data_IF_596624143937
#
_entry.id   IF_596624143937
#
_cell.length_a   1.000
_cell.length_b   1.000
_cell.length_c   1.000
_cell.angle_alpha   90.00
_cell.angle_beta   90.00
_cell.angle_gamma   90.00
#
_symmetry.space_group_name_H-M   'P 1'
#
loop_
_entity.id
_entity.type
_entity.pdbx_description
1 polymer ?
#
# COMPACT_ATOMS: atom_id res chain seq x y z
N UNK A 1 24.56 -10.54 -11.87
CA UNK A 1 25.16 -11.94 -11.67
C UNK A 1 23.94 -12.62 -11.79
N UNK A 2 23.75 -14.03 -11.79
CA UNK A 2 22.59 -14.61 -11.40
C UNK A 2 23.23 -15.68 -10.30
N UNK A 3 22.25 -16.16 -9.50
CA UNK A 3 21.58 -16.02 -7.83
C UNK A 3 22.70 -17.72 -7.95
N UNK A 4 22.82 -18.06 -8.91
CA UNK A 4 23.79 -19.74 -8.44
C UNK A 4 24.46 -19.75 -8.87
N UNK A 5 25.43 -18.39 -9.21
CA UNK A 5 26.80 -18.03 -10.12
C UNK A 5 27.22 -17.29 -9.00
N UNK A 6 26.54 -16.34 -8.09
CA UNK A 6 26.90 -16.12 -6.92
C UNK A 6 27.21 -16.92 -5.70
N UNK A 7 26.24 -18.24 -6.00
CA UNK A 7 26.30 -18.93 -4.28
C UNK A 7 27.56 -19.70 -4.89
N UNK A 8 27.68 -19.73 -6.31
CA UNK A 8 29.26 -20.76 -6.56
C UNK A 8 30.68 -19.75 -6.41
N UNK A 9 30.56 -18.99 -6.29
CA UNK A 9 31.68 -17.91 -5.90
C UNK A 9 31.67 -17.76 -4.80
N UNK A 10 30.83 -17.86 -3.57
CA UNK A 10 30.81 -17.31 -2.80
C UNK A 10 31.41 -18.76 -1.62
N UNK A 11 31.19 -20.08 -2.49
CA UNK A 11 31.45 -21.81 -1.80
C UNK A 11 32.57 -21.64 -1.58
N UNK A 12 33.20 -21.00 -2.45
CA UNK A 12 34.82 -21.20 -1.83
C UNK A 12 35.56 -20.44 -0.70
N UNK A 13 34.91 -19.85 -0.28
CA UNK A 13 34.86 -19.05 1.12
C UNK A 13 34.29 -19.74 2.23
N UNK A 14 33.20 -20.46 2.14
CA UNK A 14 32.31 -21.18 3.35
C UNK A 14 31.31 -21.39 2.79
N UNK A 15 30.44 -22.52 3.56
CA UNK A 15 29.20 -22.75 2.97
C UNK A 15 27.73 -22.19 3.42
N UNK A 16 27.26 -21.71 2.28
CA UNK A 16 26.46 -20.45 2.38
C UNK A 16 24.95 -21.14 2.58
N UNK A 17 24.22 -20.83 3.63
CA UNK A 17 22.89 -21.26 4.22
C UNK A 17 21.69 -20.40 3.01
N UNK A 18 21.24 -19.44 3.57
CA UNK A 18 20.10 -18.36 2.63
C UNK A 18 20.76 -17.23 2.07
N UNK A 19 20.16 -17.11 1.36
CA UNK A 19 20.82 -15.79 0.30
C UNK A 19 19.31 -15.17 -0.90
N UNK A 20 19.48 -13.86 -0.61
CA UNK A 20 18.30 -13.06 -1.18
C UNK A 20 18.47 -11.60 -1.83
N UNK A 21 18.56 -11.66 -2.93
CA UNK A 21 18.81 -10.85 -3.70
C UNK A 21 17.60 -9.91 -4.17
N UNK A 22 17.67 -8.75 -4.10
CA UNK A 22 16.87 -7.38 -4.17
C UNK A 22 17.07 -7.50 -6.25
N UNK A 23 16.04 -7.48 -6.42
CA UNK A 23 15.61 -7.63 -7.98
C UNK A 23 15.92 -5.62 -8.23
N UNK A 24 16.27 -5.83 -9.44
CA UNK A 24 16.57 -4.20 -10.34
C UNK A 24 14.41 -3.79 -10.47
N UNK A 25 14.37 -2.26 -9.68
CA UNK A 25 13.55 -2.04 -10.57
C UNK A 25 12.84 -2.25 -11.92
N UNK A 26 11.41 -3.03 -12.05
CA UNK A 26 10.99 -3.08 -13.11
C UNK A 26 10.65 -1.90 -14.07
N UNK A 27 10.88 -1.00 -13.57
CA UNK A 27 10.61 0.35 -14.34
C UNK A 27 12.23 0.38 -15.13
N UNK A 28 13.34 0.50 -14.35
CA UNK A 28 14.64 0.88 -14.81
C UNK A 28 15.07 -0.38 -15.64
N UNK A 29 14.62 -1.60 -15.73
CA UNK A 29 14.64 -3.28 -16.46
C UNK A 29 13.68 -2.48 -17.78
N UNK A 30 12.87 -2.16 -17.82
CA UNK A 30 11.78 -1.90 -18.81
C UNK A 30 12.62 -0.76 -20.01
N UNK A 31 13.11 0.46 -19.01
CA UNK A 31 14.01 1.39 -19.98
C UNK A 31 15.26 0.91 -20.63
N UNK A 32 15.97 -0.23 -19.75
CA UNK A 32 17.33 -0.78 -20.46
C UNK A 32 17.27 -1.44 -21.53
N UNK A 33 15.91 -2.18 -21.37
CA UNK A 33 15.41 -3.18 -22.44
C UNK A 33 15.15 -2.74 -23.59
N UNK A 34 14.51 -1.34 -23.26
CA UNK A 34 13.83 -0.42 -24.52
C UNK A 34 15.42 0.36 -25.11
N UNK A 35 16.46 0.25 -24.19
CA UNK A 35 17.19 1.27 -24.85
C UNK A 35 18.29 -0.16 -25.69
N UNK A 36 18.04 -1.06 -26.02
CA UNK A 36 19.08 -2.66 -26.18
C UNK A 36 20.20 -3.03 -25.82
N UNK A 37 19.68 -2.73 -24.13
CA UNK A 37 20.86 -3.12 -22.93
C UNK A 37 20.14 -4.61 -23.01
N UNK A 38 21.35 -5.56 -22.05
CA UNK A 38 21.41 -6.69 -21.36
C UNK A 38 19.42 -7.51 -21.10
N UNK A 39 19.02 -7.96 -21.70
CA UNK A 39 17.57 -8.24 -20.86
C UNK A 39 17.32 -9.12 -19.81
N UNK A 40 18.60 -9.85 -19.22
CA UNK A 40 18.70 -10.39 -18.23
C UNK A 40 18.39 -9.64 -17.17
N UNK A 41 17.93 -10.38 -16.29
CA UNK A 41 17.51 -9.93 -14.78
C UNK A 41 18.73 -9.50 -14.02
N UNK A 42 18.78 -8.36 -13.48
CA UNK A 42 19.72 -7.93 -12.72
C UNK A 42 19.43 -7.52 -11.21
N UNK A 43 20.18 -7.61 -10.28
CA UNK A 43 19.98 -7.14 -8.71
C UNK A 43 21.19 -6.12 -8.41
N UNK A 44 20.27 -5.52 -7.52
CA UNK A 44 21.26 -4.25 -7.01
C UNK A 44 21.58 -4.47 -5.95
N UNK A 45 20.89 -5.42 -4.80
CA UNK A 45 21.87 -5.55 -3.33
C UNK A 45 21.80 -7.03 -3.41
N UNK A 46 21.97 -7.62 -2.48
CA UNK A 46 21.48 -8.72 -1.91
C UNK A 46 22.40 -9.22 -0.46
N UNK A 47 22.01 -10.32 0.47
CA UNK A 47 22.41 -10.70 1.33
C UNK A 47 22.41 -12.25 1.19
N UNK A 48 23.90 -12.62 2.21
CA UNK A 48 24.14 -14.01 1.77
C UNK A 48 24.33 -14.26 3.40
N UNK A 49 24.12 -15.33 3.98
CA UNK A 49 23.76 -15.91 5.51
C UNK A 49 24.79 -17.25 5.24
N UNK A 50 26.13 -17.32 5.29
CA UNK A 50 27.23 -18.12 5.89
C UNK A 50 26.50 -18.81 7.38
N UNK A 51 26.91 -20.40 7.03
CA UNK A 51 27.04 -21.26 8.49
C UNK A 51 27.88 -20.76 9.53
N UNK A 52 28.97 -20.13 9.17
CA UNK A 52 29.99 -19.96 9.95
C UNK A 52 30.17 -18.38 10.00
N UNK A 53 30.07 -17.88 10.88
CA UNK A 53 30.52 -16.26 11.51
C UNK A 53 31.90 -16.00 11.02
N UNK A 54 32.79 -16.82 11.14
CA UNK A 54 34.37 -16.58 11.35
C UNK A 54 34.47 -16.82 9.33
N UNK A 55 33.97 -17.79 8.76
CA UNK A 55 34.07 -17.55 7.01
C UNK A 55 33.34 -16.30 6.91
N UNK A 56 32.46 -16.18 7.20
CA UNK A 56 31.59 -14.97 6.81
C UNK A 56 32.61 -13.71 6.85
N UNK A 57 33.59 -13.75 7.73
CA UNK A 57 34.12 -12.43 8.37
C UNK A 57 35.42 -12.42 7.31
N UNK A 58 35.62 -13.65 7.14
CA UNK A 58 36.95 -13.66 5.90
C UNK A 58 36.68 -13.43 4.92
N UNK A 59 35.40 -14.07 4.49
CA UNK A 59 34.77 -13.84 2.57
C UNK A 59 35.12 -11.87 2.50
N UNK A 60 34.26 -11.41 3.66
CA UNK A 60 34.00 -10.31 3.25
C UNK A 60 35.36 -9.08 3.51
N UNK A 61 36.04 -10.02 4.22
CA UNK A 61 37.59 -8.81 4.12
C UNK A 61 38.10 -9.37 2.94
N UNK A 62 38.26 -10.97 2.42
CA UNK A 62 38.86 -10.85 1.13
C UNK A 62 38.23 -10.48 -0.39
N UNK A 63 36.90 -10.39 -0.27
CA UNK A 63 36.03 -10.07 -1.55
C UNK A 63 36.08 -8.51 -1.53
N UNK A 64 35.87 -8.14 -0.63
CA UNK A 64 35.67 -6.66 -0.73
C UNK A 64 37.00 -5.55 -1.55
N UNK A 65 35.96 -5.01 -2.54
CA UNK A 65 37.23 -3.79 -3.39
C UNK A 65 38.01 -4.80 -4.54
N UNK A 66 38.05 -6.24 -4.31
CA UNK A 66 38.48 -6.83 -5.22
C UNK A 66 37.85 -7.41 -6.43
N UNK A 67 38.13 -7.36 -7.64
CA UNK A 67 37.56 -7.62 -9.03
C UNK A 67 36.89 -9.25 -8.71
N UNK A 68 35.84 -9.60 -9.44
CA UNK A 68 35.22 -11.23 -9.04
C UNK A 68 36.03 -12.59 -9.65
N UNK A 69 36.76 -11.75 -11.00
CA UNK A 69 37.62 -12.28 -11.53
C UNK A 69 37.21 -13.85 -12.35
N UNK A 70 37.71 -15.10 -12.20
CA UNK A 70 37.48 -16.14 -12.95
C UNK A 70 37.97 -16.09 -14.00
N UNK A 71 37.29 -16.39 -15.60
CA UNK A 71 37.53 -16.97 -16.86
C UNK A 71 37.47 -15.00 -17.44
N UNK A 72 38.64 -15.00 -17.96
CA UNK A 72 38.36 -13.10 -18.44
C UNK A 72 37.29 -13.27 -19.65
N UNK A 73 37.12 -13.73 -20.14
CA UNK A 73 35.53 -13.90 -21.19
C UNK A 73 34.74 -13.79 -20.36
N UNK A 74 34.24 -13.73 -19.29
CA UNK A 74 33.14 -13.84 -18.58
C UNK A 74 32.58 -12.40 -18.03
N UNK A 75 31.34 -12.53 -18.05
CA UNK A 75 30.69 -11.57 -18.48
C UNK A 75 30.96 -10.42 -16.60
N UNK A 76 31.11 -11.26 -15.83
CA UNK A 76 31.54 -10.33 -14.58
C UNK A 76 33.03 -10.14 -14.03
N UNK A 77 33.89 -10.42 -15.10
CA UNK A 77 35.38 -10.27 -15.05
C UNK A 77 35.79 -9.42 -13.92
N UNK A 78 35.28 -8.25 -14.82
CA UNK A 78 35.68 -6.92 -14.01
C UNK A 78 35.30 -6.40 -13.29
N UNK A 79 34.33 -6.18 -12.94
CA UNK A 79 33.16 -6.08 -12.03
C UNK A 79 33.68 -6.59 -10.10
N UNK A 80 34.04 -5.31 -9.57
CA UNK A 80 34.46 -5.21 -8.19
C UNK A 80 33.33 -5.63 -7.19
N UNK A 81 34.03 -6.65 -6.23
CA UNK A 81 33.39 -7.00 -5.47
C UNK A 81 32.62 -5.88 -4.55
N UNK A 82 31.54 -5.56 -3.84
CA UNK A 82 31.13 -4.52 -2.50
C UNK A 82 30.50 -5.63 -1.84
N UNK A 83 30.94 -5.90 -0.86
CA UNK A 83 30.63 -7.00 0.29
C UNK A 83 31.10 -6.33 1.66
N UNK A 84 30.01 -6.63 2.48
CA UNK A 84 30.47 -6.20 3.91
C UNK A 84 29.74 -6.80 4.66
N UNK A 85 30.72 -7.63 5.72
CA UNK A 85 29.67 -8.25 6.82
C UNK A 85 28.99 -7.82 7.51
N UNK A 86 27.80 -8.16 8.42
CA UNK A 86 27.27 -7.44 9.15
C UNK A 86 26.94 -8.27 10.46
N UNK A 87 27.80 -7.82 11.77
CA UNK A 87 27.82 -8.41 12.90
C UNK A 87 26.30 -7.63 13.72
N UNK A 88 26.15 -9.01 14.46
CA UNK A 88 25.13 -9.39 15.00
C UNK A 88 23.72 -8.96 14.08
N UNK A 89 23.93 -9.25 12.63
CA UNK A 89 22.49 -9.65 12.04
C UNK A 89 22.04 -10.86 11.73
N UNK A 90 21.07 -10.91 11.87
CA UNK A 90 20.34 -12.39 11.22
C UNK A 90 19.48 -12.30 10.32
N UNK A 91 18.65 -13.45 9.68
CA UNK A 91 18.44 -13.37 8.34
C UNK A 91 16.38 -12.74 8.73
N UNK A 92 16.25 -13.40 10.19
CA UNK A 92 14.87 -12.88 10.79
C UNK A 92 14.68 -11.72 10.54
N UNK A 93 16.08 -10.78 11.01
CA UNK A 93 15.84 -9.32 11.32
C UNK A 93 16.19 -8.66 9.81
N UNK A 94 16.44 -9.25 8.85
CA UNK A 94 16.19 -9.30 7.33
C UNK A 94 14.62 -9.16 7.17
N UNK A 95 14.12 -10.17 6.89
CA UNK A 95 12.46 -10.86 6.67
C UNK A 95 11.77 -9.94 7.39
N UNK A 96 11.53 -9.18 8.74
CA UNK A 96 10.80 -8.76 9.99
C UNK A 96 10.98 -7.27 9.54
N UNK A 97 12.20 -6.70 8.82
CA UNK A 97 12.28 -5.50 8.22
C UNK A 97 11.53 -5.28 7.13
N UNK A 98 11.27 -6.33 6.32
CA UNK A 98 10.99 -6.30 5.00
C UNK A 98 9.50 -6.45 4.69
N UNK A 99 8.65 -7.40 5.77
CA UNK A 99 7.46 -7.29 6.08
C UNK A 99 7.42 -6.48 6.35
N UNK A 100 7.89 -5.98 8.13
CA UNK A 100 7.07 -4.48 8.24
C UNK A 100 7.06 -3.18 7.38
N UNK A 101 8.20 -3.14 6.30
CA UNK A 101 8.29 -1.68 5.28
C UNK A 101 6.76 -2.36 4.16
N UNK A 102 6.98 -3.24 3.77
CA UNK A 102 5.89 -3.87 2.96
C UNK A 102 4.02 -3.74 3.85
N UNK A 103 4.24 -4.13 5.11
CA UNK A 103 2.81 -3.49 5.63
C UNK A 103 2.64 -2.32 5.96
N UNK A 104 4.21 -1.32 6.35
CA UNK A 104 3.71 0.24 6.18
C UNK A 104 3.08 0.56 4.51
N UNK A 105 3.64 -0.01 3.44
CA UNK A 105 3.53 0.60 2.63
C UNK A 105 1.83 0.15 1.77
N UNK A 106 1.47 -1.05 2.63
CA UNK A 106 0.09 -1.48 2.64
C UNK A 106 -0.75 -0.51 2.98
N UNK A 107 -0.27 -0.19 4.21
CA UNK A 107 -1.35 0.31 5.34
C UNK A 107 -1.73 1.56 4.73
N UNK A 108 -0.34 2.75 3.91
CA UNK A 108 -0.24 3.95 3.30
C UNK A 108 -1.22 3.44 1.96
N UNK A 109 -0.93 2.89 0.87
CA UNK A 109 -2.06 2.79 0.33
C UNK A 109 -3.14 2.72 0.44
N UNK A 110 -3.89 1.48 1.53
CA UNK A 110 -5.10 1.60 1.67
C UNK A 110 -5.79 2.65 2.36
N UNK A 111 -5.03 3.93 3.53
CA UNK A 111 -5.24 5.00 3.55
C UNK A 111 -5.22 6.18 2.59
N UNK A 112 -4.69 6.09 1.30
CA UNK A 112 -5.09 7.04 0.08
C UNK A 112 -5.91 6.37 -0.38
N UNK A 113 -6.49 5.32 -0.63
CA UNK A 113 -7.52 4.61 -1.28
C UNK A 113 -8.92 4.80 -0.57
N UNK A 114 -8.69 5.10 0.89
CA UNK A 114 -9.54 5.45 1.63
C UNK A 114 -10.61 6.54 1.62
N UNK A 115 -9.36 7.71 1.33
CA UNK A 115 -9.55 8.76 1.49
C UNK A 115 -9.88 9.38 -0.20
N UNK A 116 -9.23 9.03 -1.12
CA UNK A 116 -10.55 9.17 -2.62
C UNK A 116 -11.57 8.59 -2.39
N UNK A 117 -11.72 6.87 -1.44
CA UNK A 117 -13.14 6.53 -1.98
C UNK A 117 -14.18 7.93 -1.31
N UNK A 118 -14.08 8.41 -0.04
CA UNK A 118 -14.75 9.26 0.81
C UNK A 118 -14.79 10.48 0.00
N UNK A 119 -14.07 10.90 -0.82
CA UNK A 119 -13.60 12.26 -1.61
C UNK A 119 -14.77 11.62 -2.49
N UNK A 120 -15.16 10.58 -3.28
CA UNK A 120 -15.53 10.15 -4.41
C UNK A 120 -16.92 10.32 -4.22
N UNK A 121 -17.34 9.24 -3.17
CA UNK A 121 -18.28 9.33 -1.85
C UNK A 121 -19.37 10.61 -1.87
N UNK A 122 -18.64 11.64 -1.17
CA UNK A 122 -18.96 13.20 -1.31
C UNK A 122 -19.03 13.87 -2.54
N UNK A 123 -18.39 13.82 -3.52
CA UNK A 123 -18.58 14.41 -5.12
C UNK A 123 -20.68 14.02 -5.11
N UNK A 124 -20.16 11.94 -5.00
CA UNK A 124 -21.99 11.75 -6.22
C UNK A 124 -22.95 12.04 -4.54
N UNK A 125 -22.50 12.28 -3.43
CA UNK A 125 -23.94 12.66 -2.60
C UNK A 125 -24.26 13.96 -2.95
N UNK A 126 -23.40 14.94 -3.54
CA UNK A 126 -23.74 16.65 -3.98
C UNK A 126 -24.29 16.43 -5.21
N UNK A 127 -23.82 15.43 -6.47
CA UNK A 127 -24.22 15.53 -7.58
C UNK A 127 -25.80 14.99 -7.23
N UNK A 128 -26.16 14.16 -6.64
CA UNK A 128 -27.52 13.46 -6.41
C UNK A 128 -28.31 14.83 -5.35
N UNK A 129 -27.73 15.14 -4.67
CA UNK A 129 -28.68 16.22 -4.09
C UNK A 129 -29.03 17.66 -5.25
N UNK A 130 -27.92 18.02 -6.17
CA UNK A 130 -28.31 18.64 -6.78
C UNK A 130 -29.59 18.56 -7.98
N UNK A 131 -29.46 17.35 -8.45
CA UNK A 131 -30.76 16.65 -9.32
C UNK A 131 -31.53 16.78 -8.40
N UNK A 132 -31.46 16.71 -7.19
CA UNK A 132 -32.90 16.48 -6.54
C UNK A 132 -33.34 17.81 -6.40
N UNK A 133 -32.59 18.81 -6.23
CA UNK A 133 -33.17 20.11 -6.01
C UNK A 133 -33.60 20.86 -7.57
N UNK A 134 -33.03 20.28 -8.62
CA UNK A 134 -33.56 20.97 -10.13
C UNK A 134 -34.80 20.02 -10.06
N UNK A 135 -34.81 19.16 -10.01
CA UNK A 135 -36.24 17.94 -10.30
C UNK A 135 -37.31 18.50 -9.21
N UNK A 136 -36.82 19.05 -8.38
CA UNK A 136 -38.00 19.92 -7.33
C UNK A 136 -38.18 21.08 -7.84
N UNK A 137 -37.02 22.13 -8.32
CA UNK A 137 -37.88 23.65 -9.08
C UNK A 137 -38.18 23.30 -10.04
N UNK A 138 -38.12 22.52 -10.92
CA UNK A 138 -38.72 22.14 -12.40
C UNK A 138 -40.37 21.86 -11.66
N UNK A 139 -40.47 21.25 -10.48
CA UNK A 139 -42.02 20.01 -10.33
C UNK A 139 -42.43 21.64 -9.70
N UNK A 140 -42.18 22.49 -9.17
CA UNK A 140 -42.59 23.83 -8.48
C UNK A 140 -42.74 25.08 -10.03
N UNK A 141 -42.44 24.75 -10.58
CA UNK A 141 -42.40 26.13 -11.81
C UNK A 141 -43.37 25.36 -12.56
N UNK A 142 -43.33 23.97 -12.26
CA UNK A 142 -44.72 23.36 -13.51
C UNK A 142 -46.31 23.62 -12.53
N UNK A 143 -45.65 23.30 -11.15
CA UNK A 143 -47.36 23.87 -10.69
C UNK A 143 -47.42 24.89 -10.40
N UNK A 144 -47.17 26.08 -10.05
CA UNK A 144 -46.84 27.66 -10.56
C UNK A 144 -47.50 28.30 -11.93
N UNK A 145 -47.37 27.45 -12.62
CA UNK A 145 -47.66 27.49 -14.20
C UNK A 145 -49.45 27.17 -14.71
N UNK A 146 -49.67 26.04 -13.50
CA UNK A 146 -50.80 25.05 -13.68
C UNK A 146 -51.70 25.58 -12.93
N UNK A 147 -51.27 25.99 -11.67
CA UNK A 147 -52.17 26.22 -10.36
C UNK A 147 -52.54 27.61 -9.67
N UNK A 148 -51.35 28.32 -9.71
CA UNK A 148 -51.20 29.61 -9.54
C UNK A 148 -50.69 29.77 -8.39
N UNK A 149 -50.53 28.79 -7.43
CA UNK A 149 -49.85 28.63 -5.96
C UNK A 149 -48.79 29.60 -5.88
N UNK A 150 -48.68 30.25 -4.57
CA UNK A 150 -47.58 30.64 -3.61
C UNK A 150 -47.19 29.90 -3.20
N UNK A 151 -46.22 29.07 -3.63
CA UNK A 151 -45.47 28.23 -2.32
C UNK A 151 -44.55 29.05 -1.09
N UNK A 152 -44.69 29.25 -0.47
CA UNK A 152 -43.99 29.94 0.77
C UNK A 152 -43.05 29.40 1.34
N UNK A 153 -42.76 28.48 1.40
CA UNK A 153 -41.91 27.11 1.77
C UNK A 153 -40.03 27.30 1.10
N UNK A 154 -39.42 28.19 2.01
CA UNK A 154 -38.12 28.22 1.55
C UNK A 154 -36.98 27.07 1.29
N UNK A 155 -35.98 27.29 0.17
CA UNK A 155 -35.58 26.35 -0.51
C UNK A 155 -34.63 25.96 0.64
N UNK A 156 -34.19 26.20 1.79
CA UNK A 156 -33.72 25.04 2.86
C UNK A 156 -34.76 24.86 3.73
N UNK A 157 -35.85 24.83 4.01
CA UNK A 157 -36.59 23.97 4.55
C UNK A 157 -37.33 22.39 3.61
N UNK A 158 -36.85 23.14 2.02
CA UNK A 158 -37.66 21.67 1.41
C UNK A 158 -36.03 20.69 1.11
N UNK A 159 -35.36 21.67 1.03
CA UNK A 159 -33.74 20.87 1.33
C UNK A 159 -33.54 19.85 2.83
N UNK A 160 -34.28 20.65 3.90
CA UNK A 160 -34.22 19.78 5.41
C UNK A 160 -35.56 18.81 5.09
N UNK A 161 -36.27 18.44 4.59
CA UNK A 161 -37.74 17.77 4.76
C UNK A 161 -36.71 16.69 3.69
N UNK A 162 -36.00 17.16 2.50
CA UNK A 162 -35.66 15.98 1.68
C UNK A 162 -34.46 15.40 2.16
N UNK A 163 -33.21 15.98 3.26
CA UNK A 163 -32.47 15.61 4.18
C UNK A 163 -33.24 14.18 4.97
N UNK A 164 -34.05 14.63 5.82
CA UNK A 164 -34.94 13.83 6.57
C UNK A 164 -35.47 12.45 6.10
N UNK A 165 -36.55 12.86 4.95
CA UNK A 165 -37.12 11.66 4.23
C UNK A 165 -35.64 10.71 3.80
N UNK A 166 -34.38 11.05 3.47
CA UNK A 166 -33.30 10.12 2.99
C UNK A 166 -33.00 9.83 3.96
N UNK A 167 -32.51 9.91 4.97
CA UNK A 167 -32.07 9.44 6.45
C UNK A 167 -33.39 8.31 7.11
N UNK A 168 -34.30 8.74 6.78
CA UNK A 168 -35.30 7.33 7.09
C UNK A 168 -35.50 6.34 6.09
N UNK A 169 -35.30 6.60 4.91
CA UNK A 169 -35.12 5.83 3.64
C UNK A 169 -33.51 5.07 4.36
N UNK A 170 -32.44 5.61 4.28
CA UNK A 170 -31.40 4.45 4.63
C UNK A 170 -31.47 4.10 5.90
N UNK A 171 -32.12 4.66 6.78
CA UNK A 171 -32.15 3.80 8.24
C UNK A 171 -32.99 2.50 8.20
N UNK A 172 -33.97 2.47 7.25
CA UNK A 172 -34.78 1.37 7.21
C UNK A 172 -34.34 0.22 6.06
N UNK A 173 -33.30 0.47 5.28
CA UNK A 173 -32.68 0.03 4.40
C UNK A 173 -31.29 -0.66 5.16
N UNK A 174 -30.50 0.28 6.20
CA UNK A 174 -29.39 -0.40 7.17
C UNK A 174 -30.35 -1.16 8.27
N UNK A 175 -31.64 -1.28 8.78
CA UNK A 175 -32.21 -2.25 9.38
C UNK A 175 -32.56 -3.34 8.76
N UNK A 176 -32.80 -3.03 7.66
CA UNK A 176 -33.26 -4.41 6.67
C UNK A 176 -32.05 -5.14 6.39
N UNK A 177 -30.88 -4.83 5.86
CA UNK A 177 -29.35 -5.52 5.45
C UNK A 177 -28.77 -6.19 6.71
N UNK A 178 -28.99 -5.60 7.94
CA UNK A 178 -28.88 -6.17 9.13
C UNK A 178 -29.58 -7.43 9.77
N UNK A 179 -31.02 -7.57 9.07
CA UNK A 179 -32.10 -8.58 9.35
C UNK A 179 -32.05 -9.25 8.22
N UNK A 180 -31.04 -9.32 7.26
CA UNK A 180 -30.42 -10.25 6.28
C UNK A 180 -29.35 -11.17 6.28
N UNK A 181 -28.67 -10.52 6.95
CA UNK A 181 -27.16 -11.13 7.99
C UNK A 181 -27.09 -11.57 8.89
N UNK A 182 -27.64 -12.75 9.46
CA UNK A 182 -27.22 -13.67 10.22
C UNK A 182 -25.86 -13.68 10.96
N UNK A 183 -26.00 -12.36 11.78
CA UNK A 183 -24.37 -12.40 12.98
C UNK A 183 -24.55 -13.85 13.32
N UNK A 184 -23.44 -14.41 13.20
CA UNK A 184 -23.21 -15.72 14.36
C UNK A 184 -22.40 -15.03 15.26
N UNK A 185 -22.96 -15.49 16.82
CA UNK A 185 -22.48 -14.47 17.91
C UNK A 185 -21.24 -14.95 17.99
N UNK A 186 -20.11 -14.04 18.32
CA UNK A 186 -18.90 -14.61 18.89
C UNK A 186 -18.86 -15.36 20.36
N UNK A 187 -18.38 -16.25 19.64
CA UNK A 187 -18.00 -17.09 21.14
C UNK A 187 -16.87 -16.70 21.77
N UNK A 188 -16.64 -15.89 22.72
CA UNK A 188 -15.78 -15.50 24.04
C UNK A 188 -15.46 -13.92 23.06
N UNK A 189 -15.86 -12.88 24.02
CA UNK A 189 -15.76 -11.69 23.67
C UNK A 189 -14.89 -10.70 23.91
N UNK A 190 -13.31 -11.40 24.46
CA UNK A 190 -12.58 -11.13 25.38
C UNK A 190 -11.27 -11.01 24.25
N UNK A 191 -11.33 -11.56 22.78
CA UNK A 191 -10.24 -11.19 21.91
C UNK A 191 -10.77 -9.57 21.17
N UNK A 192 -10.88 -9.04 22.11
CA UNK A 192 -10.39 -7.90 21.39
C UNK A 192 -8.65 -7.48 21.50
N UNK A 193 -8.14 -7.99 20.52
CA UNK A 193 -6.81 -7.64 20.42
C UNK A 193 -6.56 -6.46 20.23
N UNK A 194 -6.41 -5.22 21.62
CA UNK A 194 -5.87 -4.34 21.44
C UNK A 194 -4.98 -3.55 21.13
N UNK A 195 -4.16 -4.50 20.46
CA UNK A 195 -3.12 -3.88 19.66
C UNK A 195 -2.92 -3.25 18.78
N UNK A 196 -4.09 -3.80 17.97
CA UNK A 196 -4.35 -2.90 16.97
C UNK A 196 -5.08 -1.91 17.24
N UNK A 197 -4.12 -0.84 17.36
CA UNK A 197 -4.33 0.91 17.66
C UNK A 197 -4.97 0.96 16.56
N UNK A 198 -5.97 1.15 16.26
CA UNK A 198 -7.06 1.98 15.55
C UNK A 198 -6.22 3.06 15.13
N UNK A 199 -5.79 2.74 13.78
CA UNK A 199 -4.87 4.11 13.21
C UNK A 199 -4.54 5.30 13.99
N UNK A 200 -3.22 5.71 14.48
CA UNK A 200 -2.99 6.53 15.05
C UNK A 200 -3.73 7.59 15.04
N UNK A 201 -4.90 8.06 15.78
CA UNK A 201 -5.35 9.45 15.99
C UNK A 201 -4.86 10.59 15.69
N UNK A 202 -3.56 10.61 16.01
CA UNK A 202 -2.74 11.79 16.14
C UNK A 202 -2.13 11.87 14.39
N UNK A 203 -1.94 10.94 13.53
CA UNK A 203 -1.94 10.47 12.26
C UNK A 203 -2.99 11.23 11.52
N UNK A 204 -3.86 11.38 12.15
CA UNK A 204 -5.24 11.67 11.03
C UNK A 204 -5.38 12.90 11.34
N UNK A 205 -5.45 12.96 12.88
CA UNK A 205 -5.24 14.93 13.34
C UNK A 205 -4.86 15.70 12.70
N UNK A 206 -3.12 15.40 11.99
CA UNK A 206 -2.40 16.05 11.85
C UNK A 206 -2.74 15.99 10.02
N UNK A 207 -3.56 15.56 9.11
CA UNK A 207 -3.95 15.81 7.85
C UNK A 207 -4.98 16.74 7.83
N UNK A 208 -5.98 16.68 8.81
CA UNK A 208 -7.12 17.96 8.66
C UNK A 208 -6.57 19.22 9.40
N UNK A 209 -5.46 19.45 10.30
CA UNK A 209 -5.08 20.59 10.82
C UNK A 209 -5.02 21.26 9.03
N UNK A 210 -5.44 22.42 9.04
CA UNK A 210 -5.22 23.61 8.11
C UNK A 210 -4.03 24.33 8.62
N UNK A 211 -3.03 24.39 7.69
CA UNK A 211 -2.05 25.26 8.38
C UNK A 211 -2.57 26.86 7.81
N UNK A 212 -2.73 27.50 8.67
CA UNK A 212 -3.02 28.85 8.25
C UNK A 212 -2.27 29.61 8.02
#
# INVERSE_FOLDING_TARGET
MKPMRLRQALEAFGETDRMYLTPEDPNARARRKKAGGNTGKKFIEGWVEFKDKKKAKKAASALHGREVGGKRRSAHYYDLWNVRYLPKFKWDNLTEEMEYQKALKEKKMQLELSVAKKERDFFLAKMDQAKALEAMKERRAKRRAAEGAEDDETEEAALARYHREKEEEDNRERKRILRTFKQKAVENPTFVDDTKELANLDLLRSIFVKRD
#
